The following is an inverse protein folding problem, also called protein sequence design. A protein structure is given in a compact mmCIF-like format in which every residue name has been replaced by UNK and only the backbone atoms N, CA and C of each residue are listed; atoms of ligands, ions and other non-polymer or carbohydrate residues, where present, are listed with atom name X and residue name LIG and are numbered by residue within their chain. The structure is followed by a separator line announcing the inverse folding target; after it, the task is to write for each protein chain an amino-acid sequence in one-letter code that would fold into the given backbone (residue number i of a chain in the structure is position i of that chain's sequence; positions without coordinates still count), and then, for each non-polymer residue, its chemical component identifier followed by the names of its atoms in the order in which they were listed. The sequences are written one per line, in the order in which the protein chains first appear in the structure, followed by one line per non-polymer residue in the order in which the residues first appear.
data_IF_667163915177
#
_entry.id   IF_667163915177
#
_cell.length_a   1.000
_cell.length_b   1.000
_cell.length_c   1.000
_cell.angle_alpha   90.00
_cell.angle_beta   90.00
_cell.angle_gamma   90.00
#
_symmetry.space_group_name_H-M   'P 1'
#
loop_
_entity.id
_entity.type
_entity.pdbx_description
1 polymer ?
#
# COMPACT_ATOMS: atom_id res chain seq x y z
N UNK A 1 3.57 12.26 -21.55
CA UNK A 1 4.25 12.01 -20.55
C UNK A 1 2.87 11.12 -19.92
N UNK A 2 3.12 10.26 -19.15
CA UNK A 2 1.83 9.26 -18.67
C UNK A 2 1.67 9.42 -17.53
N UNK A 3 1.07 10.32 -16.74
CA UNK A 3 1.11 10.89 -15.31
C UNK A 3 -0.36 9.42 -14.69
N UNK A 4 0.44 8.86 -13.48
CA UNK A 4 -0.48 7.68 -13.04
C UNK A 4 -0.35 7.95 -11.45
N UNK A 5 -1.29 8.14 -11.03
CA UNK A 5 -1.92 8.08 -9.68
C UNK A 5 -2.25 6.66 -9.47
N UNK A 6 -1.92 5.72 -8.55
CA UNK A 6 -1.85 4.97 -7.76
C UNK A 6 -2.10 5.11 -6.07
N UNK A 7 -3.24 4.89 -6.04
CA UNK A 7 -3.78 5.00 -4.51
C UNK A 7 -3.89 3.31 -4.07
N UNK A 8 -3.53 3.78 -2.79
CA UNK A 8 -3.34 2.00 -2.22
C UNK A 8 -2.72 1.18 -1.33
N UNK A 9 -2.96 0.20 -0.91
CA UNK A 9 -2.40 -0.23 0.41
C UNK A 9 -0.30 -0.30 0.11
N UNK A 10 0.20 0.29 1.98
CA UNK A 10 0.88 0.04 1.76
C UNK A 10 1.58 -0.62 3.41
N UNK A 11 2.38 -1.73 3.24
CA UNK A 11 2.58 -2.78 4.49
C UNK A 11 3.70 -2.21 4.79
N UNK A 12 4.37 -2.74 6.15
CA UNK A 12 5.57 -3.26 6.21
C UNK A 12 5.43 -5.09 6.11
N UNK A 13 6.32 -5.46 5.61
CA UNK A 13 5.93 -6.93 5.36
C UNK A 13 7.42 -7.46 6.57
N UNK A 14 6.95 -8.52 7.56
CA UNK A 14 7.70 -9.08 8.39
C UNK A 14 7.23 -10.58 7.88
N UNK A 15 8.32 -10.70 6.75
CA UNK A 15 8.59 -12.62 6.54
C UNK A 15 9.65 -13.47 7.55
N UNK A 16 8.90 -14.43 8.00
CA UNK A 16 9.65 -15.61 9.04
C UNK A 16 9.65 -16.60 8.28
N UNK A 17 10.85 -16.94 7.87
CA UNK A 17 11.15 -18.37 7.90
C UNK A 17 11.32 -19.30 8.56
N UNK A 18 9.96 -20.49 8.31
CA UNK A 18 10.17 -21.11 9.25
C UNK A 18 10.00 -22.91 8.72
N UNK A 19 10.71 -23.66 9.58
CA UNK A 19 11.18 -25.22 8.53
C UNK A 19 9.49 -25.86 8.02
N UNK A 20 8.38 -25.25 8.60
CA UNK A 20 6.89 -26.34 8.69
C UNK A 20 6.03 -24.78 9.55
N UNK A 21 5.04 -24.94 9.07
CA UNK A 21 4.07 -24.01 9.79
C UNK A 21 3.18 -25.08 10.86
N UNK A 22 3.53 -23.92 11.49
CA UNK A 22 2.60 -24.80 13.35
C UNK A 22 1.23 -24.97 13.36
N UNK A 23 1.20 -26.27 14.11
CA UNK A 23 -0.03 -26.86 14.76
C UNK A 23 -0.86 -25.77 15.99
N UNK A 24 -2.10 -26.02 15.58
CA UNK A 24 -2.67 -24.57 17.06
C UNK A 24 -2.03 -25.32 18.07
N UNK A 25 -1.63 -24.45 19.42
CA UNK A 25 -0.84 -24.49 20.18
C UNK A 25 0.54 -24.62 20.30
N UNK A 26 0.85 -25.01 19.03
CA UNK A 26 2.35 -24.96 18.82
C UNK A 26 3.21 -23.91 19.43
N UNK A 27 4.61 -24.03 19.87
CA UNK A 27 5.49 -22.90 19.87
C UNK A 27 6.69 -23.76 18.57
N UNK A 28 7.22 -22.58 17.89
CA UNK A 28 8.20 -22.83 16.37
C UNK A 28 9.13 -21.64 16.87
N UNK A 29 10.45 -22.27 16.07
CA UNK A 29 11.19 -20.77 16.35
C UNK A 29 11.54 -20.55 14.79
N UNK A 30 11.58 -19.67 13.87
CA UNK A 30 11.76 -18.95 12.70
C UNK A 30 12.99 -18.75 13.00
N UNK A 31 13.37 -19.64 11.81
CA UNK A 31 15.56 -19.52 10.94
C UNK A 31 15.75 -18.08 10.82
N UNK A 32 15.04 -17.33 10.21
CA UNK A 32 15.06 -15.86 10.15
C UNK A 32 14.16 -14.64 9.95
N UNK A 33 14.12 -13.77 10.30
CA UNK A 33 13.34 -12.70 10.20
C UNK A 33 13.78 -11.84 9.48
N UNK A 34 12.93 -11.36 8.20
CA UNK A 34 13.28 -10.00 7.52
C UNK A 34 12.32 -9.03 7.29
N UNK A 35 12.31 -7.87 7.49
CA UNK A 35 11.16 -6.68 7.18
C UNK A 35 11.81 -6.07 5.76
N UNK A 36 10.35 -5.72 5.01
CA UNK A 36 10.51 -4.91 3.74
C UNK A 36 9.62 -4.26 3.78
N UNK A 37 9.52 -3.16 2.58
CA UNK A 37 8.16 -2.54 2.27
C UNK A 37 7.27 -3.63 1.45
N UNK A 38 6.27 -3.55 1.31
CA UNK A 38 5.40 -3.97 0.80
C UNK A 38 3.96 -3.26 0.59
N UNK A 39 2.60 -4.06 0.62
CA UNK A 39 1.96 -3.73 -0.45
C UNK A 39 1.37 -3.82 -1.91
N UNK A 40 0.32 -3.75 -2.12
CA UNK A 40 -0.33 -4.02 -3.02
C UNK A 40 -0.16 -2.42 -4.26
N UNK A 41 -0.32 -1.41 -3.30
CA UNK A 41 -0.68 -0.38 -3.97
C UNK A 41 0.76 0.37 -4.23
N UNK A 42 1.71 0.14 -3.11
CA UNK A 42 2.86 1.11 -3.31
C UNK A 42 3.91 -0.21 -4.09
N UNK A 43 3.47 -1.34 -4.62
CA UNK A 43 4.39 -2.71 -5.02
C UNK A 43 3.79 -2.01 -6.91
N UNK A 44 2.45 -1.64 -6.78
CA UNK A 44 2.27 -1.06 -8.57
C UNK A 44 2.27 0.11 -8.87
N UNK A 45 2.93 0.92 -7.70
CA UNK A 45 3.63 2.54 -8.37
C UNK A 45 4.46 2.39 -7.89
N UNK A 46 5.48 1.54 -8.00
CA UNK A 46 7.01 1.01 -8.17
C UNK A 46 6.83 -0.11 -9.52
N UNK A 47 6.26 -0.86 -9.65
CA UNK A 47 6.45 -1.31 -10.60
C UNK A 47 5.97 -0.57 -12.02
N UNK A 48 5.49 0.61 -11.98
CA UNK A 48 4.74 1.70 -12.74
C UNK A 48 5.85 2.76 -13.02
N UNK A 49 6.53 3.09 -12.50
CA UNK A 49 7.70 4.02 -12.15
C UNK A 49 8.68 3.10 -13.33
N UNK A 50 9.35 2.29 -12.82
CA UNK A 50 10.22 1.12 -13.17
C UNK A 50 9.87 0.74 -14.92
N UNK A 51 8.36 1.19 -15.42
CA UNK A 51 8.23 1.26 -16.77
C UNK A 51 8.21 2.41 -17.53
N UNK A 52 8.73 3.35 -16.49
CA UNK A 52 8.70 4.86 -16.93
C UNK A 52 7.63 5.59 -17.26
N UNK A 53 6.46 5.09 -16.28
CA UNK A 53 5.15 6.09 -15.66
C UNK A 53 6.12 7.33 -14.97
N UNK A 54 5.39 8.31 -14.75
CA UNK A 54 5.58 9.38 -14.10
C UNK A 54 4.13 9.13 -12.54
N UNK A 55 4.61 8.49 -12.14
CA UNK A 55 4.25 8.07 -10.49
C UNK A 55 4.25 8.55 -9.42
N UNK A 56 2.81 8.67 -9.35
CA UNK A 56 2.33 9.48 -8.07
C UNK A 56 1.68 8.28 -7.14
N UNK A 57 2.16 8.00 -6.19
CA UNK A 57 1.81 7.42 -5.20
C UNK A 57 0.67 7.61 -4.02
N UNK A 58 -0.68 7.43 -3.67
CA UNK A 58 -1.00 7.69 -2.44
C UNK A 58 -1.32 6.74 -1.69
N UNK A 59 -1.07 7.01 -0.61
CA UNK A 59 -1.15 5.74 0.38
C UNK A 59 -1.31 6.29 2.24
N UNK A 60 -2.02 5.91 3.21
CA UNK A 60 -2.25 6.43 4.16
C UNK A 60 -1.29 5.53 5.64
N UNK A 61 -0.51 6.00 6.10
CA UNK A 61 0.50 5.75 7.03
C UNK A 61 0.64 6.11 8.43
N UNK A 62 1.04 5.36 9.37
CA UNK A 62 1.35 5.71 11.11
C UNK A 62 2.00 6.62 10.96
N UNK A 63 2.38 7.27 12.47
CA UNK A 63 3.67 8.30 12.74
C UNK A 63 4.73 7.45 13.37
N UNK A 64 5.27 6.33 12.48
CA UNK A 64 6.37 5.28 13.21
C UNK A 64 7.51 5.17 11.85
N UNK A 65 8.05 4.09 12.67
CA UNK A 65 9.51 4.01 11.66
C UNK A 65 9.58 3.25 10.40
N UNK A 66 7.93 2.47 9.97
CA UNK A 66 7.73 1.67 9.04
C UNK A 66 7.30 2.74 7.75
N UNK A 67 6.85 4.76 8.68
CA UNK A 67 6.56 5.13 7.43
C UNK A 67 8.00 5.94 7.27
N UNK A 68 8.98 6.24 7.44
CA UNK A 68 9.82 6.25 6.96
C UNK A 68 10.90 5.70 6.22
N UNK A 69 10.82 4.55 6.30
CA UNK A 69 11.52 3.40 5.56
C UNK A 69 10.13 3.53 4.24
N UNK A 70 9.15 3.55 4.32
CA UNK A 70 8.36 3.44 2.60
C UNK A 70 8.87 5.30 1.76
N UNK A 71 8.92 5.80 2.81
CA UNK A 71 9.29 7.03 2.31
C UNK A 71 11.02 6.89 1.55
N UNK A 72 11.53 6.56 2.51
CA UNK A 72 13.24 6.15 1.54
C UNK A 72 12.62 4.96 -0.18
N UNK A 73 11.97 4.47 0.21
CA UNK A 73 11.89 3.10 -0.90
C UNK A 73 11.15 4.16 -2.14
N UNK A 74 10.20 4.91 -2.06
CA UNK A 74 9.38 5.64 -3.32
C UNK A 74 10.14 6.79 -3.75
N UNK A 75 11.19 7.62 -2.72
CA UNK A 75 12.23 8.37 -3.31
C UNK A 75 13.22 7.70 -3.85
N UNK A 76 13.51 6.14 -3.94
CA UNK A 76 14.95 5.96 -4.28
C UNK A 76 14.66 5.42 -5.71
N UNK A 77 13.30 5.05 -5.81
CA UNK A 77 12.10 4.82 -6.88
C UNK A 77 11.94 5.86 -7.84
N UNK A 78 11.98 7.17 -7.58
CA UNK A 78 11.45 8.61 -7.71
C UNK A 78 10.35 8.97 -8.13
N UNK A 79 9.28 7.90 -7.24
CA UNK A 79 8.13 8.48 -7.15
C UNK A 79 7.46 9.48 -6.03
N UNK A 80 6.72 10.26 -6.59
CA UNK A 80 6.15 11.75 -6.05
C UNK A 80 5.39 11.25 -4.79
N UNK A 81 5.64 10.79 -3.30
CA UNK A 81 4.82 10.18 -2.20
C UNK A 81 3.74 11.39 -1.76
N UNK A 82 2.31 11.05 -1.85
CA UNK A 82 1.53 11.81 -1.14
C UNK A 82 0.65 10.86 -0.28
N UNK A 83 1.50 11.28 1.30
CA UNK A 83 1.07 10.43 2.41
C UNK A 83 0.40 11.21 3.21
N UNK A 84 -0.69 10.03 3.48
CA UNK A 84 -1.56 11.53 4.46
C UNK A 84 -0.92 10.33 5.99
N UNK A 85 -1.22 11.17 6.85
CA UNK A 85 -0.77 10.64 8.28
C UNK A 85 -2.14 9.98 9.43
N UNK A 86 -1.80 8.92 9.61
CA UNK A 86 -2.80 8.43 10.63
C UNK A 86 -2.53 8.73 11.92
N UNK A 87 -3.42 9.42 12.93
CA UNK A 87 -3.28 9.34 14.51
C UNK A 87 -3.40 8.67 15.12
N UNK A 88 -4.57 7.41 14.58
CA UNK A 88 -4.48 6.65 15.51
C UNK A 88 -4.10 5.57 15.43
N UNK A 89 -3.83 5.11 14.33
CA UNK A 89 -3.50 3.52 13.51
C UNK A 89 -1.89 3.49 13.13
N UNK A 90 -1.39 2.66 13.73
CA UNK A 90 0.17 2.35 12.86
C UNK A 90 0.34 2.46 11.31
N UNK A 91 1.17 2.16 10.67
CA UNK A 91 1.51 1.49 9.54
C UNK A 91 1.20 0.85 9.09
N UNK A 92 0.42 -0.11 8.31
CA UNK A 92 -0.20 -1.14 7.55
C UNK A 92 0.79 -2.22 8.08
N UNK A 93 0.64 -3.57 8.55
CA UNK A 93 1.51 -4.87 8.60
C UNK A 93 1.13 -5.75 7.97
N UNK A 94 2.02 -6.89 7.11
CA UNK A 94 1.50 -7.73 6.57
C UNK A 94 2.49 -9.19 7.63
N UNK A 95 2.20 -10.13 8.54
CA UNK A 95 3.07 -11.11 8.86
C UNK A 95 2.78 -12.26 8.63
N UNK A 96 4.49 -12.56 7.72
CA UNK A 96 4.25 -13.65 6.50
C UNK A 96 4.62 -14.98 6.84
N UNK A 97 3.98 -16.08 7.60
CA UNK A 97 5.28 -17.27 7.61
C UNK A 97 5.76 -17.80 6.26
N UNK A 98 6.68 -18.17 6.22
CA UNK A 98 7.18 -18.86 4.80
C UNK A 98 7.90 -19.85 5.21
N UNK A 99 7.40 -20.96 4.82
CA UNK A 99 7.70 -22.57 5.16
C UNK A 99 9.00 -22.94 3.99
N UNK A 100 9.79 -24.08 3.88
CA UNK A 100 10.77 -24.86 2.93
C UNK A 100 10.25 -25.05 1.85
N UNK A 101 8.46 -25.50 1.72
CA UNK A 101 8.08 -25.65 0.47
C UNK A 101 7.57 -24.55 -0.04
N UNK A 102 7.74 -23.03 0.19
CA UNK A 102 7.70 -21.75 -0.53
C UNK A 102 5.73 -21.87 -0.42
N UNK A 103 5.27 -22.15 1.15
CA UNK A 103 4.28 -22.27 1.01
C UNK A 103 4.22 -20.70 2.27
N UNK A 104 2.89 -19.77 2.06
CA UNK A 104 3.09 -19.02 3.17
C UNK A 104 2.18 -19.14 3.70
N UNK A 105 1.65 -18.28 4.68
CA UNK A 105 0.17 -17.91 5.22
C UNK A 105 0.81 -16.49 5.96
N UNK A 106 -0.40 -15.71 5.57
CA UNK A 106 -0.01 -13.87 5.44
C UNK A 106 -1.22 -14.07 6.91
N UNK A 107 -1.33 -12.68 7.66
CA UNK A 107 -1.71 -12.09 8.44
C UNK A 107 -1.21 -10.42 8.40
N UNK A 108 -2.56 -10.04 8.12
CA UNK A 108 -2.84 -9.00 7.62
C UNK A 108 -3.05 -7.80 8.62
N UNK A 109 -2.65 -6.90 9.08
CA UNK A 109 -3.08 -5.93 9.94
C UNK A 109 -3.07 -4.61 9.52
N UNK A 110 -4.34 -3.99 8.81
CA UNK A 110 -4.76 -2.77 7.75
C UNK A 110 -4.19 -1.70 8.47
N UNK A 111 -4.49 -1.33 9.38
CA UNK A 111 -3.82 0.15 10.20
C UNK A 111 -4.33 0.82 9.39
N UNK A 112 -3.50 1.64 9.15
CA UNK A 112 -3.73 3.11 8.83
C UNK A 112 -4.11 3.29 7.07
N UNK A 113 -4.41 1.77 6.28
CA UNK A 113 -4.77 1.77 5.24
C UNK A 113 -6.23 1.98 5.70
N UNK A 114 -6.53 1.57 6.42
CA UNK A 114 -8.26 1.42 6.87
C UNK A 114 -8.69 2.65 7.21
N UNK A 115 -7.88 3.89 7.56
CA UNK A 115 -7.96 5.30 8.61
C UNK A 115 -8.61 6.28 7.15
N UNK A 116 -8.48 5.89 5.99
CA UNK A 116 -8.62 7.22 5.35
C UNK A 116 -9.59 8.11 5.69
N UNK A 117 -10.10 9.26 5.15
CA UNK A 117 -11.44 10.08 5.72
C UNK A 117 -11.99 11.00 4.72
N UNK A 118 -12.97 11.18 4.67
CA UNK A 118 -13.17 12.05 3.42
C UNK A 118 -12.46 13.51 3.10
N UNK A 119 -11.98 14.17 4.28
CA UNK A 119 -10.90 15.00 4.34
C UNK A 119 -9.69 14.60 3.42
N UNK A 120 -9.24 13.60 3.89
CA UNK A 120 -8.04 13.25 2.86
C UNK A 120 -8.52 12.67 1.31
N UNK A 121 -9.74 12.21 1.64
CA UNK A 121 -10.18 12.41 -0.48
C UNK A 121 -10.26 13.75 -1.15
N UNK A 122 -11.13 14.44 -0.17
CA UNK A 122 -11.25 15.86 -0.49
C UNK A 122 -10.17 17.00 -0.70
N UNK A 123 -9.40 16.21 -0.38
CA UNK A 123 -7.56 16.65 -0.23
C UNK A 123 -6.92 16.07 -1.71
N UNK A 124 -7.64 15.04 -2.18
CA UNK A 124 -6.62 14.46 -3.73
C UNK A 124 -7.64 15.19 -4.86
N UNK A 125 -8.49 15.58 -4.95
CA UNK A 125 -9.75 16.09 -5.92
C UNK A 125 -8.68 16.99 -6.59
N UNK A 126 -7.97 17.95 -6.24
CA UNK A 126 -7.08 17.87 -7.33
C UNK A 126 -6.03 17.74 -8.09
N UNK A 127 -4.94 17.15 -7.24
CA UNK A 127 -4.11 16.07 -7.51
C UNK A 127 -4.47 14.85 -8.69
N UNK A 128 -6.12 14.07 -8.17
CA UNK A 128 -6.60 13.35 -9.16
C UNK A 128 -6.68 14.02 -10.58
N UNK A 129 -7.20 15.36 -10.97
CA UNK A 129 -8.03 16.26 -11.74
C UNK A 129 -6.39 16.09 -12.60
N UNK A 130 -5.65 15.96 -12.32
CA UNK A 130 -4.51 16.30 -13.20
C UNK A 130 -3.38 14.92 -13.51
N UNK A 131 -3.92 13.97 -13.28
CA UNK A 131 -3.38 12.83 -13.74
C UNK A 131 -4.15 12.46 -15.14
N UNK A 132 -3.57 11.17 -15.99
CA UNK A 132 -4.00 10.54 -16.99
C UNK A 132 -4.74 9.08 -16.91
N UNK A 133 -4.25 8.59 -15.46
CA UNK A 133 -5.03 7.26 -15.22
C UNK A 133 -4.87 7.32 -13.71
N UNK A 134 -5.81 6.29 -12.95
CA UNK A 134 -5.95 6.78 -11.62
C UNK A 134 -5.87 4.94 -11.01
N UNK A 135 -4.77 4.40 -10.66
CA UNK A 135 -5.14 3.13 -10.67
C UNK A 135 -5.33 3.05 -9.23
N UNK A 136 -6.10 1.77 -8.48
CA UNK A 136 -6.61 1.77 -7.23
C UNK A 136 -6.95 0.30 -6.89
N UNK A 137 -6.64 -0.21 -5.83
CA UNK A 137 -6.44 -1.48 -5.16
C UNK A 137 -8.09 -1.71 -4.39
N UNK A 138 -8.08 -3.05 -3.52
CA UNK A 138 -9.51 -3.00 -2.61
C UNK A 138 -8.93 -2.92 -1.22
N UNK A 139 -7.71 -2.71 -1.40
CA UNK A 139 -7.16 -2.77 0.22
C UNK A 139 -7.18 -1.43 1.41
N UNK A 140 -7.94 -0.60 0.87
CA UNK A 140 -8.39 0.49 1.69
C UNK A 140 -9.55 0.64 2.57
N UNK A 141 -10.06 1.36 2.54
CA UNK A 141 -11.43 1.72 2.82
C UNK A 141 -12.43 1.86 2.02
N UNK A 142 -13.34 1.14 2.21
CA UNK A 142 -14.39 1.32 1.28
C UNK A 142 -14.90 2.75 0.80
N UNK A 143 -14.83 3.97 1.77
CA UNK A 143 -15.52 5.13 1.64
C UNK A 143 -14.11 5.58 0.32
N UNK A 144 -13.09 5.49 1.19
CA UNK A 144 -12.32 6.02 0.62
C UNK A 144 -11.91 5.67 -1.17
N UNK A 145 -11.87 4.54 -1.29
CA UNK A 145 -12.20 3.55 -3.00
C UNK A 145 -13.01 4.68 -4.19
N UNK A 146 -14.34 4.52 -3.08
CA UNK A 146 -15.49 4.80 -3.78
C UNK A 146 -15.62 6.83 -3.47
N UNK A 147 -14.99 7.75 -2.76
CA UNK A 147 -14.52 9.08 -3.12
C UNK A 147 -13.43 9.31 -4.37
N UNK A 148 -12.50 7.99 -4.47
CA UNK A 148 -11.37 8.81 -5.36
C UNK A 148 -11.95 8.07 -6.66
N UNK A 149 -12.64 7.16 -6.92
CA UNK A 149 -13.38 7.33 -8.01
C UNK A 149 -14.43 8.05 -8.52
N UNK A 150 -15.43 8.71 -7.48
CA UNK A 150 -16.04 9.71 -7.86
C UNK A 150 -15.45 10.89 -8.61
N UNK A 151 -14.30 11.43 -7.19
CA UNK A 151 -13.15 12.23 -8.25
C UNK A 151 -13.02 11.96 -9.70
N UNK A 152 -12.23 10.68 -9.92
CA UNK A 152 -11.53 10.83 -11.59
C UNK A 152 -12.73 10.61 -12.16
N UNK A 153 -14.10 10.48 -11.88
CA UNK A 153 -15.17 10.78 -12.96
C UNK A 153 -15.58 11.90 -13.11
N UNK A 154 -15.93 12.60 -12.26
CA UNK A 154 -15.99 14.00 -12.23
C UNK A 154 -14.89 14.83 -12.88
N UNK A 155 -13.41 14.58 -13.24
CA UNK A 155 -12.65 15.08 -13.79
C UNK A 155 -12.02 14.48 -15.07
N UNK A 156 -13.13 12.99 -15.35
CA UNK A 156 -13.15 12.49 -16.82
C UNK A 156 -11.74 11.60 -16.43
N UNK A 157 -11.03 11.10 -15.61
CA UNK A 157 -9.70 10.69 -15.19
C UNK A 157 -9.91 8.85 -15.47
N UNK A 158 -9.62 8.38 -16.32
CA UNK A 158 -9.62 6.84 -16.44
C UNK A 158 -9.25 6.50 -15.23
N UNK A 159 -10.11 5.06 -14.50
CA UNK A 159 -9.81 4.64 -13.66
C UNK A 159 -9.68 2.94 -14.14
N UNK A 160 -8.19 2.48 -13.07
CA UNK A 160 -8.05 0.93 -13.07
C UNK A 160 -8.33 0.34 -12.21
N UNK A 161 -9.49 -0.95 -11.67
CA UNK A 161 -9.26 -0.96 -10.24
C UNK A 161 -8.98 -2.80 -10.22
N UNK A 162 -7.91 -3.06 -9.78
CA UNK A 162 -7.26 -4.67 -9.60
C UNK A 162 -8.24 -4.35 -7.95
N UNK A 163 -9.18 -6.10 -8.66
CA UNK A 163 -9.90 -6.60 -7.82
C UNK A 163 -8.62 -7.47 -6.49
N UNK A 164 -7.97 -7.70 -6.70
CA UNK A 164 -6.86 -8.41 -5.82
C UNK A 164 -6.92 -9.85 -6.43
#
# INVERSE_FOLDING_TARGET
MNRLMVMGSVNMDIIMQVNRMPMAGECIVAQQVTKQVGGKGLNQAVAAARCGAQATYVGKVGADEAADEIRKVLSNEGIVPQFYLSRKEPTGAAYIMLDRSGQNRIIVHGGANQDFTDQDIARLEEAIAHQDMLLIQLETNLPSIEGAVKCAIKHKVPVIVDAG
#
